data_IF_225464470152
#
_entry.id   IF_225464470152
#
_cell.length_a   1.000
_cell.length_b   1.000
_cell.length_c   1.000
_cell.angle_alpha   90.00
_cell.angle_beta   90.00
_cell.angle_gamma   90.00
#
_symmetry.space_group_name_H-M   'P 1'
#
loop_
_entity.id
_entity.type
_entity.pdbx_description
1 polymer ?
#
# COMPACT_ATOMS: atom_id res chain seq x y z
N UNK A 1 63.85 -0.44 7.75
CA UNK A 1 62.31 -1.26 8.07
C UNK A 1 61.90 0.30 8.23
N UNK A 2 62.47 1.55 8.13
CA UNK A 2 61.59 2.81 8.44
C UNK A 2 60.54 2.64 6.97
N UNK A 3 60.98 2.84 5.98
CA UNK A 3 60.46 3.75 4.67
C UNK A 3 59.34 2.44 4.42
N UNK A 4 59.38 1.30 4.32
CA UNK A 4 57.80 0.53 4.03
C UNK A 4 57.01 0.75 4.73
N UNK A 5 57.07 1.40 6.84
CA UNK A 5 56.15 2.03 7.65
C UNK A 5 55.39 3.21 7.54
N UNK A 6 56.37 4.57 6.30
CA UNK A 6 56.13 5.92 6.21
C UNK A 6 54.97 5.26 4.86
N UNK A 7 55.78 4.33 4.03
CA UNK A 7 54.93 4.66 3.11
C UNK A 7 53.24 3.82 3.08
N UNK A 8 52.71 2.81 3.86
CA UNK A 8 51.92 2.49 4.37
C UNK A 8 51.24 3.24 5.31
N UNK A 9 52.18 4.23 6.30
CA UNK A 9 51.16 5.46 7.18
C UNK A 9 50.31 6.40 6.03
N UNK A 10 51.30 6.98 4.76
CA UNK A 10 50.87 7.50 3.59
C UNK A 10 49.91 7.24 3.01
N UNK A 11 49.67 6.64 2.99
CA UNK A 11 48.45 5.35 2.29
C UNK A 11 46.44 5.11 2.95
N UNK A 12 47.56 5.18 4.24
CA UNK A 12 46.39 4.99 5.12
C UNK A 12 45.71 6.52 5.25
N UNK A 13 46.73 7.39 5.36
CA UNK A 13 46.14 8.76 5.71
C UNK A 13 45.14 9.42 4.54
N UNK A 14 46.12 8.98 3.60
CA UNK A 14 45.15 9.28 2.09
C UNK A 14 43.84 8.58 2.17
N UNK A 15 43.82 7.51 2.29
CA UNK A 15 42.40 6.56 2.36
C UNK A 15 41.37 7.50 3.71
N UNK A 16 41.96 7.78 4.47
CA UNK A 16 41.12 8.51 5.43
C UNK A 16 40.83 9.93 5.00
N UNK A 17 41.64 10.36 4.24
CA UNK A 17 40.84 12.19 3.90
C UNK A 17 39.87 11.89 2.63
N UNK A 18 40.24 10.49 1.63
CA UNK A 18 38.99 10.61 0.61
C UNK A 18 37.80 9.99 1.87
N UNK A 19 37.69 9.43 2.62
CA UNK A 19 36.85 8.70 3.59
C UNK A 19 36.27 10.01 4.10
N UNK A 20 36.80 10.96 4.49
CA UNK A 20 36.32 11.83 5.29
C UNK A 20 35.31 13.00 4.29
N UNK A 21 36.26 13.23 2.78
CA UNK A 21 35.49 13.90 2.08
C UNK A 21 34.23 13.15 1.18
N UNK A 22 34.12 11.97 1.03
CA UNK A 22 32.78 11.20 1.16
C UNK A 22 31.49 11.56 2.23
N UNK A 23 32.17 11.29 3.47
CA UNK A 23 30.88 11.64 4.48
C UNK A 23 30.90 13.41 4.73
N UNK A 24 31.54 14.15 3.90
CA UNK A 24 31.66 15.65 3.85
C UNK A 24 30.40 15.96 2.74
N UNK A 25 30.32 14.95 1.73
CA UNK A 25 29.57 15.42 0.84
C UNK A 25 28.02 14.78 1.06
N UNK A 26 27.68 13.59 1.54
CA UNK A 26 26.55 13.14 2.17
C UNK A 26 26.30 13.63 3.21
N UNK A 27 26.62 14.34 4.24
CA UNK A 27 26.60 15.27 5.08
C UNK A 27 25.90 17.06 4.41
N UNK A 28 26.50 16.98 3.11
CA UNK A 28 25.98 18.15 2.56
C UNK A 28 25.03 17.87 1.79
N UNK A 29 24.80 16.77 1.03
CA UNK A 29 23.45 16.74 0.34
C UNK A 29 22.51 15.78 1.32
N UNK A 30 22.40 15.78 2.25
CA UNK A 30 21.28 15.45 3.37
C UNK A 30 20.88 16.87 4.01
N UNK A 31 21.68 17.65 4.30
CA UNK A 31 21.78 19.12 4.64
C UNK A 31 20.90 19.89 3.75
N UNK A 32 21.76 19.97 2.54
CA UNK A 32 20.54 20.94 1.64
C UNK A 32 19.16 20.32 1.17
N UNK A 33 18.86 18.87 1.35
CA UNK A 33 17.30 18.35 0.86
C UNK A 33 16.89 19.10 2.69
N UNK A 34 17.25 18.91 3.65
CA UNK A 34 16.86 18.96 4.62
C UNK A 34 16.25 20.67 4.39
N UNK A 35 17.33 21.27 4.53
CA UNK A 35 16.95 22.86 4.38
C UNK A 35 16.24 23.51 3.42
N UNK A 36 15.70 22.77 2.31
CA UNK A 36 15.23 22.58 1.20
C UNK A 36 13.44 22.66 1.69
N UNK A 37 13.42 21.55 2.15
CA UNK A 37 12.21 21.11 2.97
C UNK A 37 11.52 22.19 3.74
N UNK A 38 12.54 22.93 4.74
CA UNK A 38 12.35 23.90 5.77
C UNK A 38 11.68 25.08 5.63
N UNK A 39 11.88 25.48 3.96
CA UNK A 39 11.99 26.72 2.97
C UNK A 39 10.67 27.25 2.32
N UNK A 40 9.66 25.45 2.70
CA UNK A 40 8.42 25.80 2.07
C UNK A 40 7.07 25.87 3.03
N UNK A 41 7.35 26.98 4.03
CA UNK A 41 6.34 27.25 5.13
C UNK A 41 6.27 28.89 5.02
N UNK A 42 6.14 29.55 4.48
CA UNK A 42 5.67 30.98 4.99
C UNK A 42 5.66 32.03 3.44
N UNK A 43 4.16 32.21 3.71
CA UNK A 43 3.91 33.40 2.91
C UNK A 43 3.04 33.52 1.59
N UNK A 44 1.19 33.07 1.64
CA UNK A 44 0.46 33.66 1.05
C UNK A 44 0.53 35.07 0.75
N UNK A 45 0.61 34.94 -1.01
CA UNK A 45 -0.41 36.06 -1.32
C UNK A 45 -0.73 36.29 -2.70
N UNK A 46 -1.86 36.20 -3.01
CA UNK A 46 -2.96 36.52 -4.12
C UNK A 46 -2.59 37.39 -4.76
N UNK A 47 -2.27 36.80 -6.16
CA UNK A 47 -2.93 37.87 -7.61
C UNK A 47 -2.36 37.29 -8.68
N UNK A 48 -3.20 36.68 -9.70
CA UNK A 48 -3.04 36.39 -11.28
C UNK A 48 -2.05 37.19 -12.03
N UNK A 49 -1.82 35.84 -12.95
CA UNK A 49 -1.38 35.80 -14.46
C UNK A 49 -1.63 34.54 -14.69
N UNK A 50 -2.20 34.79 -16.23
CA UNK A 50 -2.37 33.59 -16.73
C UNK A 50 -1.55 33.64 -17.48
N UNK A 51 -1.54 32.13 -18.40
CA UNK A 51 -0.34 31.52 -19.19
C UNK A 51 1.30 31.17 -18.32
N UNK A 52 0.96 29.65 -17.92
CA UNK A 52 1.71 28.79 -18.92
C UNK A 52 1.11 27.48 -18.80
N UNK A 53 0.92 26.84 -19.88
CA UNK A 53 0.35 25.46 -20.05
C UNK A 53 1.63 24.47 -20.00
N UNK A 54 1.79 23.55 -19.20
CA UNK A 54 2.39 22.46 -19.84
C UNK A 54 3.83 22.37 -19.24
N UNK A 55 3.55 21.60 -17.36
CA UNK A 55 3.72 20.60 -17.05
C UNK A 55 3.73 20.40 -15.78
N UNK A 56 2.57 20.13 -15.29
CA UNK A 56 1.94 19.37 -13.63
C UNK A 56 0.91 19.01 -13.68
N UNK A 57 0.23 17.96 -14.83
CA UNK A 57 -0.90 17.32 -14.64
C UNK A 57 -0.48 15.87 -14.41
N UNK A 58 -0.03 14.99 -13.60
CA UNK A 58 -0.46 14.17 -12.75
C UNK A 58 -0.12 14.29 -11.19
N UNK A 59 -1.18 13.67 -11.21
CA UNK A 59 -1.66 13.14 -9.33
C UNK A 59 -2.39 14.58 -8.67
N UNK A 60 -3.65 15.04 -9.05
CA UNK A 60 -4.42 16.05 -8.84
C UNK A 60 -5.99 15.35 -8.97
N UNK A 61 -6.37 14.38 -9.01
CA UNK A 61 -7.34 13.82 -9.04
C UNK A 61 -7.98 12.58 -7.57
N UNK A 62 -7.42 12.61 -6.65
CA UNK A 62 -7.55 11.85 -5.68
C UNK A 62 -8.97 13.05 -4.76
N UNK A 63 -9.62 14.14 -5.11
CA UNK A 63 -10.63 14.43 -4.44
C UNK A 63 -11.92 13.70 -4.84
N UNK A 64 -13.04 13.52 -3.56
CA UNK A 64 -13.51 12.89 -3.36
C UNK A 64 -13.63 11.25 -3.31
N UNK A 65 -13.26 11.01 -2.20
CA UNK A 65 -14.24 10.06 -1.48
C UNK A 65 -15.38 10.84 -0.97
N UNK A 66 -16.36 9.76 -1.22
CA UNK A 66 -17.84 10.04 -0.87
C UNK A 66 -18.19 10.69 0.63
N UNK A 67 -17.25 9.71 1.69
CA UNK A 67 -17.29 9.77 3.05
C UNK A 67 -15.94 10.14 4.11
N UNK A 68 -16.76 10.59 4.96
CA UNK A 68 -16.04 10.95 6.30
C UNK A 68 -14.73 10.37 6.33
N UNK A 69 -13.50 10.74 6.59
CA UNK A 69 -13.00 9.93 7.36
C UNK A 69 -13.35 9.77 8.87
N UNK A 70 -12.95 8.29 9.38
CA UNK A 70 -13.50 8.21 10.37
C UNK A 70 -12.48 8.57 11.83
N UNK A 71 -11.25 9.28 11.77
CA UNK A 71 -10.67 9.65 12.59
C UNK A 71 -10.87 11.53 12.74
N UNK A 72 -11.16 11.58 11.46
CA UNK A 72 -11.46 13.07 11.30
C UNK A 72 -12.59 13.67 10.53
N UNK A 73 -13.97 14.18 11.70
CA UNK A 73 -14.72 14.53 11.13
C UNK A 73 -14.96 15.48 9.75
N UNK A 74 -14.17 16.18 10.01
CA UNK A 74 -14.04 17.25 8.80
C UNK A 74 -13.34 17.06 7.74
N UNK A 75 -12.93 16.08 7.32
CA UNK A 75 -11.60 15.52 6.32
C UNK A 75 -12.63 14.54 5.58
N UNK A 76 -12.30 14.99 4.16
CA UNK A 76 -12.98 13.64 3.44
C UNK A 76 -11.86 12.53 3.22
N UNK A 77 -12.57 11.27 2.93
CA UNK A 77 -11.98 9.94 3.07
C UNK A 77 -11.02 10.06 1.36
N UNK A 78 -10.44 9.09 1.55
CA UNK A 78 -9.58 9.25 -0.06
C UNK A 78 -9.59 7.53 -0.44
N UNK A 79 -10.14 6.49 0.71
CA UNK A 79 -10.00 5.33 0.73
C UNK A 79 -10.17 4.59 0.99
N UNK A 80 -10.42 3.42 1.56
CA UNK A 80 -10.61 2.34 2.91
C UNK A 80 -9.31 1.46 3.37
N UNK A 81 -9.45 0.96 4.59
CA UNK A 81 -8.68 -0.13 4.93
C UNK A 81 -8.96 -1.60 4.38
N UNK A 82 -7.98 -1.90 4.07
CA UNK A 82 -8.48 -3.26 3.47
C UNK A 82 -8.42 -4.38 4.30
N UNK A 83 -8.46 -4.36 5.38
CA UNK A 83 -8.33 -4.95 7.21
C UNK A 83 -10.00 -4.39 7.84
N UNK A 84 -10.18 -3.32 7.60
CA UNK A 84 -11.59 -3.09 8.97
C UNK A 84 -12.65 -2.59 7.94
N UNK A 85 -12.36 -2.08 6.26
CA UNK A 85 -12.90 -1.59 5.71
C UNK A 85 -13.39 -0.32 6.04
N UNK A 86 -13.34 0.43 7.01
CA UNK A 86 -13.76 1.75 6.98
C UNK A 86 -12.69 2.74 6.48
N UNK A 87 -13.86 3.97 6.53
CA UNK A 87 -13.18 5.21 5.75
C UNK A 87 -11.93 6.08 6.25
N UNK A 88 -10.95 6.45 5.45
CA UNK A 88 -9.88 7.47 5.92
C UNK A 88 -9.44 8.16 5.22
N UNK A 89 -8.75 9.18 5.85
CA UNK A 89 -8.37 10.17 4.91
C UNK A 89 -7.09 10.40 4.66
N UNK A 90 -6.35 11.11 3.77
CA UNK A 90 -4.78 10.80 2.91
C UNK A 90 -3.81 10.42 4.11
N UNK A 91 -4.09 11.36 5.36
CA UNK A 91 -2.63 11.45 6.68
C UNK A 91 -2.99 9.88 7.42
N UNK A 92 -4.21 9.66 7.04
CA UNK A 92 -4.56 8.39 8.36
C UNK A 92 -4.67 7.10 7.46
N UNK A 93 -4.63 6.87 6.13
CA UNK A 93 -4.61 5.84 5.36
C UNK A 93 -2.85 6.10 4.46
N UNK A 94 -2.42 4.80 4.91
CA UNK A 94 -0.79 4.39 4.06
C UNK A 94 -1.01 3.17 3.59
N UNK A 95 -0.05 3.37 2.79
CA UNK A 95 -0.49 2.35 1.62
C UNK A 95 1.22 1.52 1.78
N UNK A 96 1.41 0.50 1.93
CA UNK A 96 2.42 -1.04 2.10
C UNK A 96 2.07 -2.14 0.85
N UNK A 97 3.27 -2.40 -0.03
CA UNK A 97 2.70 -3.48 -0.49
C UNK A 97 1.17 -3.60 -1.30
N UNK A 98 0.69 -2.71 -2.21
CA UNK A 98 -0.32 -2.16 -2.30
C UNK A 98 -1.38 -2.39 -1.79
N UNK A 99 -1.48 -2.46 -0.32
CA UNK A 99 -2.30 -3.11 0.62
C UNK A 99 -2.60 -1.25 1.04
N UNK A 100 -4.15 -1.06 1.45
CA UNK A 100 -3.91 -0.03 2.02
C UNK A 100 -4.48 0.11 3.76
N UNK A 101 -3.68 0.75 4.58
CA UNK A 101 -4.25 -0.06 5.93
C UNK A 101 -4.45 1.46 7.05
N UNK A 102 -5.51 1.67 7.34
CA UNK A 102 -5.30 2.97 8.89
C UNK A 102 -4.18 2.38 10.12
N UNK A 103 -4.00 3.64 11.01
CA UNK A 103 -3.30 3.40 11.97
C UNK A 103 -3.11 1.89 12.78
N UNK A 104 -4.44 2.33 13.44
CA UNK A 104 -4.71 0.59 13.59
C UNK A 104 -4.22 -1.08 13.49
N UNK A 105 -3.78 -0.91 12.24
CA UNK A 105 -4.00 -2.11 11.31
C UNK A 105 -2.79 -2.05 10.86
N UNK A 106 -2.11 -1.15 10.88
CA UNK A 106 -0.69 -1.08 10.48
C UNK A 106 0.20 -2.27 11.29
N UNK A 107 -0.18 -1.95 12.13
CA UNK A 107 1.59 -2.73 13.11
C UNK A 107 0.52 -4.84 13.24
N UNK A 108 -0.40 -4.52 12.77
CA UNK A 108 -1.07 -6.01 12.94
C UNK A 108 -0.84 -6.92 11.14
N UNK A 109 -0.27 -5.57 10.37
CA UNK A 109 0.36 -5.98 8.73
C UNK A 109 1.37 -6.60 8.90
N UNK A 110 2.18 -5.20 9.66
CA UNK A 110 3.61 -5.69 9.69
C UNK A 110 4.17 -6.95 10.16
N UNK A 111 3.93 -6.63 11.73
CA UNK A 111 3.55 -7.61 12.63
C UNK A 111 3.47 -9.71 12.07
N UNK A 112 2.89 -9.55 11.10
CA UNK A 112 2.23 -11.35 10.72
C UNK A 112 2.64 -11.35 8.91
N UNK A 113 3.06 -12.45 8.62
CA UNK A 113 3.42 -12.96 7.32
C UNK A 113 1.77 -13.16 6.76
N UNK A 114 1.56 -13.01 5.57
CA UNK A 114 0.28 -13.18 5.12
C UNK A 114 0.39 -14.15 3.66
N UNK A 115 -0.39 -14.93 3.86
CA UNK A 115 -0.55 -15.87 2.56
C UNK A 115 -1.77 -15.81 1.94
N UNK A 116 -2.12 -15.99 0.64
CA UNK A 116 -3.57 -16.61 0.00
C UNK A 116 -3.66 -17.36 -0.20
N UNK A 117 -4.96 -17.65 0.66
CA UNK A 117 -5.78 -18.92 0.46
C UNK A 117 -7.01 -18.92 -0.43
N UNK A 118 -7.11 -17.74 -1.48
CA UNK A 118 -7.67 -18.05 -2.50
C UNK A 118 -6.80 -17.35 -3.92
N UNK A 119 -7.48 -17.55 -5.27
CA UNK A 119 -6.88 -17.34 -6.61
C UNK A 119 -8.27 -17.41 -7.47
N UNK A 120 -9.47 -16.67 -7.30
CA UNK A 120 -10.65 -17.12 -8.23
C UNK A 120 -10.50 -15.77 -9.15
N UNK A 121 -10.63 -16.62 -10.20
CA UNK A 121 -10.50 -15.33 -11.89
C UNK A 121 -11.39 -15.16 -12.32
N UNK A 122 -11.99 -14.01 -12.58
CA UNK A 122 -12.99 -13.58 -12.71
C UNK A 122 -12.84 -12.39 -14.12
N UNK A 123 -14.11 -12.64 -14.94
CA UNK A 123 -14.21 -11.90 -15.81
C UNK A 123 -15.58 -11.20 -16.53
N UNK A 124 -15.48 -10.17 -17.60
CA UNK A 124 -16.88 -9.71 -17.39
C UNK A 124 -17.82 -10.93 -17.51
N UNK A 125 -17.98 -11.70 -17.96
CA UNK A 125 -19.36 -12.84 -17.78
C UNK A 125 -19.46 -13.88 -16.53
N UNK A 126 -18.29 -13.35 -15.87
CA UNK A 126 -18.87 -14.27 -14.63
C UNK A 126 -18.01 -13.28 -13.80
N UNK A 127 -18.34 -11.99 -13.11
CA UNK A 127 -18.07 -11.32 -12.14
C UNK A 127 -18.25 -11.66 -10.61
N UNK A 128 -19.46 -12.62 -10.65
CA UNK A 128 -20.50 -13.35 -9.51
C UNK A 128 -19.10 -13.91 -8.43
N UNK A 129 -18.13 -14.97 -9.44
CA UNK A 129 -17.59 -15.78 -8.89
C UNK A 129 -16.54 -15.46 -7.89
N UNK A 130 -15.95 -14.40 -7.98
CA UNK A 130 -15.38 -13.83 -6.24
C UNK A 130 -16.06 -13.32 -5.35
N UNK A 131 -17.39 -13.34 -5.59
CA UNK A 131 -18.43 -12.48 -4.30
C UNK A 131 -18.16 -13.28 -2.79
N UNK A 132 -18.46 -14.27 -3.24
CA UNK A 132 -17.91 -15.48 -1.89
C UNK A 132 -17.11 -15.29 -0.79
N UNK A 133 -15.83 -14.33 -1.78
CA UNK A 133 -14.56 -14.07 -1.18
C UNK A 133 -14.70 -12.78 0.31
N UNK A 134 -15.54 -11.79 -0.87
CA UNK A 134 -15.70 -10.78 0.18
C UNK A 134 -16.84 -10.91 1.17
N UNK A 135 -17.85 -11.96 1.04
CA UNK A 135 -18.71 -12.40 2.21
C UNK A 135 -18.07 -12.93 2.96
N UNK A 136 -16.99 -13.82 2.47
CA UNK A 136 -16.24 -14.49 3.54
C UNK A 136 -15.21 -13.75 4.63
N UNK A 137 -14.38 -12.74 3.91
CA UNK A 137 -13.86 -11.96 4.59
C UNK A 137 -14.45 -11.08 5.50
N UNK A 138 -15.77 -10.42 5.34
CA UNK A 138 -16.89 -9.59 6.13
C UNK A 138 -17.16 -10.53 7.10
N UNK A 139 -17.39 -11.92 7.04
CA UNK A 139 -17.62 -12.94 8.12
C UNK A 139 -16.92 -13.01 8.96
N UNK A 140 -15.01 -13.14 8.37
CA UNK A 140 -14.03 -13.37 9.52
C UNK A 140 -14.12 -12.16 10.00
N UNK A 141 -14.16 -10.78 9.67
CA UNK A 141 -13.76 -9.50 10.27
C UNK A 141 -15.07 -9.52 11.52
N UNK A 142 -16.49 -9.97 11.03
CA UNK A 142 -17.44 -9.20 11.97
C UNK A 142 -17.95 -10.14 13.08
N UNK A 143 -18.04 -11.61 12.97
CA UNK A 143 -18.36 -12.22 13.56
C UNK A 143 -16.91 -12.80 14.59
N UNK A 144 -15.70 -13.17 14.11
CA UNK A 144 -14.48 -13.75 14.23
C UNK A 144 -13.33 -12.72 14.75
N UNK A 145 -13.78 -11.45 14.37
CA UNK A 145 -12.47 -10.88 14.36
C UNK A 145 -11.34 -11.39 13.84
N UNK A 146 -10.98 -12.16 13.22
CA UNK A 146 -9.86 -12.30 12.07
C UNK A 146 -9.51 -11.29 10.97
N UNK A 147 -8.51 -10.83 11.37
CA UNK A 147 -7.52 -9.88 10.52
C UNK A 147 -7.57 -10.54 8.81
N UNK A 148 -7.84 -10.18 7.93
CA UNK A 148 -7.57 -10.64 6.73
C UNK A 148 -7.70 -9.21 5.28
N UNK A 149 -7.15 -9.65 3.80
CA UNK A 149 -7.44 -8.87 3.50
C UNK A 149 -7.24 -9.06 1.81
N UNK A 150 -8.10 -8.51 0.90
CA UNK A 150 -8.06 -8.95 -0.64
C UNK A 150 -7.61 -8.32 -1.17
N UNK A 151 -6.90 -9.05 -2.53
CA UNK A 151 -5.96 -8.40 -3.36
C UNK A 151 -6.02 -8.87 -4.71
N UNK A 152 -6.41 -7.45 -5.77
CA UNK A 152 -6.86 -8.13 -6.80
C UNK A 152 -6.04 -7.71 -8.13
N UNK A 153 -5.42 -8.34 -8.71
CA UNK A 153 -4.62 -8.57 -9.74
C UNK A 153 -5.00 -8.88 -10.94
N UNK A 154 -4.76 -7.90 -11.86
CA UNK A 154 -5.30 -7.56 -13.05
C UNK A 154 -4.42 -7.81 -14.41
N UNK A 155 -4.95 -8.86 -15.58
CA UNK A 155 -4.57 -9.09 -16.38
C UNK A 155 -5.38 -8.49 -17.47
N UNK A 156 -4.64 -7.88 -18.85
CA UNK A 156 -5.39 -7.21 -20.24
C UNK A 156 -5.30 -8.78 -20.95
N UNK A 157 -6.80 -9.12 -21.28
CA UNK A 157 -6.65 -10.06 -22.44
C UNK A 157 -7.03 -9.27 -24.18
N UNK A 158 -5.60 -9.12 -24.66
CA UNK A 158 -5.41 -8.40 -25.67
C UNK A 158 -6.58 -8.58 -26.41
N UNK A 159 -6.37 -10.05 -27.16
CA UNK A 159 -7.47 -10.69 -27.78
C UNK A 159 -8.49 -10.45 -28.26
N UNK A 160 -9.14 -10.77 -27.13
CA UNK A 160 -10.61 -10.33 -26.48
C UNK A 160 -11.28 -8.92 -25.79
N UNK A 161 -10.29 -8.24 -25.68
CA UNK A 161 -10.35 -6.76 -25.41
C UNK A 161 -11.43 -6.62 -24.20
N UNK A 162 -10.69 -7.60 -23.19
CA UNK A 162 -11.53 -7.50 -21.63
C UNK A 162 -10.20 -7.73 -20.65
N UNK A 163 -10.68 -7.77 -19.13
CA UNK A 163 -10.01 -7.44 -18.17
C UNK A 163 -10.01 -8.58 -17.24
N UNK A 164 -8.99 -9.63 -17.05
CA UNK A 164 -9.19 -10.46 -16.13
C UNK A 164 -8.87 -10.22 -14.48
N UNK A 165 -9.46 -10.27 -13.80
CA UNK A 165 -9.31 -10.37 -12.57
C UNK A 165 -9.11 -11.30 -11.55
N UNK A 166 -8.22 -11.08 -11.00
CA UNK A 166 -7.68 -12.51 -9.73
C UNK A 166 -7.77 -12.24 -8.38
N UNK A 167 -9.03 -12.29 -7.78
CA UNK A 167 -9.42 -12.06 -6.42
C UNK A 167 -8.48 -12.84 -5.40
N UNK A 168 -7.69 -12.53 -4.93
CA UNK A 168 -7.26 -13.32 -3.48
C UNK A 168 -7.27 -13.21 -2.18
N UNK A 169 -7.79 -13.72 -1.35
CA UNK A 169 -8.02 -13.28 0.02
C UNK A 169 -6.80 -13.50 0.51
N UNK A 170 -6.03 -12.98 1.35
CA UNK A 170 -4.56 -13.16 2.50
C UNK A 170 -5.25 -13.14 3.81
N UNK A 171 -4.95 -14.27 4.36
CA UNK A 171 -4.62 -14.23 5.71
C UNK A 171 -3.42 -14.39 6.36
N UNK A 172 -3.22 -14.73 7.55
CA UNK A 172 -1.77 -14.72 8.26
C UNK A 172 -1.31 -16.28 8.19
N UNK A 173 -0.42 -16.39 8.01
CA UNK A 173 0.06 -17.75 8.07
C UNK A 173 -0.21 -19.14 9.24
N UNK A 174 -0.57 -18.25 10.10
CA UNK A 174 -1.31 -19.46 10.97
C UNK A 174 -2.09 -19.80 11.30
N UNK A 175 -3.20 -19.21 10.22
CA UNK A 175 -4.72 -19.12 10.52
C UNK A 175 -4.68 -20.18 8.82
N UNK A 176 -3.74 -20.22 8.16
CA UNK A 176 -4.09 -20.53 6.51
C UNK A 176 -4.71 -22.00 6.83
N UNK A 177 -4.06 -23.05 7.61
CA UNK A 177 -4.59 -24.25 6.96
C UNK A 177 -6.54 -24.22 6.92
N UNK A 178 -6.99 -23.69 8.43
CA UNK A 178 -8.30 -23.65 8.81
C UNK A 178 -8.85 -22.80 8.10
N UNK A 179 -8.74 -21.63 7.87
CA UNK A 179 -9.32 -21.07 6.96
C UNK A 179 -9.43 -21.41 4.90
N UNK A 180 -8.52 -22.39 4.98
CA UNK A 180 -8.72 -22.75 3.24
C UNK A 180 -9.94 -23.40 3.43
N UNK A 181 -9.57 -24.36 4.59
CA UNK A 181 -11.41 -25.35 4.92
C UNK A 181 -12.34 -24.46 4.85
N UNK A 182 -12.49 -24.16 5.84
CA UNK A 182 -13.70 -23.14 6.13
C UNK A 182 -14.17 -22.46 4.93
N UNK A 183 -13.66 -21.63 3.80
CA UNK A 183 -13.77 -20.37 2.85
C UNK A 183 -14.51 -21.57 1.98
N UNK A 184 -14.01 -23.45 1.61
CA UNK A 184 -14.43 -24.07 0.87
C UNK A 184 -15.43 -24.54 1.20
N UNK A 185 -15.86 -24.69 2.42
CA UNK A 185 -17.40 -25.02 2.67
C UNK A 185 -18.12 -23.74 2.55
N UNK A 186 -17.86 -22.47 3.00
CA UNK A 186 -18.73 -21.20 2.69
C UNK A 186 -18.96 -20.92 1.68
N UNK A 187 -18.49 -21.68 0.33
CA UNK A 187 -18.37 -21.56 -1.13
C UNK A 187 -19.62 -22.41 -1.43
N UNK A 188 -19.42 -23.64 -1.19
CA UNK A 188 -20.95 -24.45 -1.34
C UNK A 188 -22.07 -24.20 -1.00
N UNK A 189 -22.14 -23.81 0.42
CA UNK A 189 -23.43 -23.35 0.94
C UNK A 189 -24.18 -22.36 0.26
N UNK A 190 -23.36 -21.00 -0.54
CA UNK A 190 -23.61 -20.01 -1.27
C UNK A 190 -24.50 -20.84 -2.66
N UNK A 191 -23.34 -21.55 -3.05
CA UNK A 191 -23.58 -22.09 -4.60
C UNK A 191 -25.26 -22.60 -4.33
N UNK A 192 -25.79 -23.70 -3.04
CA UNK A 192 -26.78 -24.53 -3.34
C UNK A 192 -28.08 -23.53 -2.71
N UNK A 193 -27.72 -22.25 -2.22
CA UNK A 193 -28.97 -21.11 -2.10
C UNK A 193 -29.26 -20.77 -2.78
N UNK A 194 -28.48 -20.78 -4.18
CA UNK A 194 -29.09 -20.13 -5.70
C UNK A 194 -30.09 -20.82 -6.34
N UNK A 195 -29.54 -22.04 -6.11
CA UNK A 195 -30.24 -23.65 -6.99
C UNK A 195 -31.92 -23.85 -6.35
N UNK A 196 -31.94 -23.13 -5.60
CA UNK A 196 -33.79 -23.01 -5.12
C UNK A 196 -34.48 -21.59 -4.75
N UNK A 197 -33.86 -20.47 -5.56
CA UNK A 197 -34.60 -19.41 -6.18
C UNK A 197 -34.75 -19.25 -7.22
#
# INVERSE_FOLDING_TARGET
MNQTLDTTLMIIIILLLILIIVLAVIAGLVLANYLKASKSDSNSTIHRNEKNKDKDKELSTLDSGTGVCKNHETRNSVGICSICEEEFCVDCLKQIDKVNLCPEHFNTFADNIWTSITNQRTTPDNPEDGVYIYNFKKFLWKEKGIPSYILNDYKIQVENDFIETYVQLHVREKDQEELSKKIESFKQEKEETKDEQ
#
